data_IF_953353688809
#
_entry.id   IF_953353688809
#
_cell.length_a   1.000
_cell.length_b   1.000
_cell.length_c   1.000
_cell.angle_alpha   90.00
_cell.angle_beta   90.00
_cell.angle_gamma   90.00
#
_symmetry.space_group_name_H-M   'P 1'
#
loop_
_entity.id
_entity.type
_entity.pdbx_description
1 polymer ?
#
# COMPACT_ATOMS: atom_id res chain seq x y z
N UNK A 1 -26.80 20.85 7.66
CA UNK A 1 -26.60 19.97 6.85
C UNK A 1 -25.27 19.03 6.23
N UNK A 2 -25.00 18.55 7.74
CA UNK A 2 -23.22 17.74 7.64
C UNK A 2 -23.99 16.52 8.36
N UNK A 3 -22.94 16.19 6.91
CA UNK A 3 -23.43 14.46 6.57
C UNK A 3 -22.82 13.67 8.13
N UNK A 4 -23.42 13.06 8.43
CA UNK A 4 -22.61 11.90 9.69
C UNK A 4 -22.13 11.03 8.72
N UNK A 5 -20.84 10.92 9.53
CA UNK A 5 -20.16 10.17 9.30
C UNK A 5 -19.78 8.93 9.90
N UNK A 6 -21.63 8.37 10.53
CA UNK A 6 -21.02 7.72 11.33
C UNK A 6 -21.80 6.33 10.71
N UNK A 7 -20.51 5.73 9.79
CA UNK A 7 -20.36 4.65 9.10
C UNK A 7 -20.72 3.57 10.00
N UNK A 8 -22.11 2.89 9.93
CA UNK A 8 -22.41 1.69 10.82
C UNK A 8 -21.21 0.66 10.22
N UNK A 9 -20.76 0.19 11.69
CA UNK A 9 -19.54 -1.11 11.33
C UNK A 9 -20.01 -2.37 10.52
N UNK A 10 -19.80 -2.46 9.59
CA UNK A 10 -20.20 -3.96 9.16
C UNK A 10 -18.91 -4.93 10.14
N UNK A 11 -19.56 -5.88 10.66
CA UNK A 11 -18.29 -6.95 11.27
C UNK A 11 -18.12 -7.26 10.12
N UNK A 12 -16.61 -7.01 9.76
CA UNK A 12 -15.26 -7.73 9.03
C UNK A 12 -15.05 -6.25 7.72
N UNK A 13 -15.50 -5.11 8.49
CA UNK A 13 -14.60 -3.67 7.71
C UNK A 13 -13.08 -3.15 8.29
N UNK A 14 -12.38 -3.70 7.70
CA UNK A 14 -10.92 -3.40 8.09
C UNK A 14 -11.01 -1.58 8.69
N UNK A 15 -10.31 -1.57 9.13
CA UNK A 15 -10.20 0.20 9.36
C UNK A 15 -9.52 0.90 7.84
N UNK A 16 -9.66 2.16 7.61
CA UNK A 16 -9.10 2.89 6.93
C UNK A 16 -7.95 3.86 7.20
N UNK A 17 -7.27 3.95 6.54
CA UNK A 17 -6.01 5.26 6.25
C UNK A 17 -6.90 6.59 7.02
N UNK A 18 -8.06 7.07 6.59
CA UNK A 18 -8.92 8.07 6.70
C UNK A 18 -9.31 7.87 8.23
N UNK A 19 -9.62 6.73 8.79
CA UNK A 19 -10.07 6.74 10.21
C UNK A 19 -8.86 6.82 10.83
N UNK A 20 -7.70 6.20 10.73
CA UNK A 20 -6.58 6.60 11.38
C UNK A 20 -5.78 7.64 11.65
N UNK A 21 -6.03 8.57 10.23
CA UNK A 21 -5.71 9.91 10.19
C UNK A 21 -6.62 10.61 11.52
N UNK A 22 -8.01 10.48 11.45
CA UNK A 22 -9.14 10.85 12.12
C UNK A 22 -8.63 10.87 13.54
N UNK A 23 -8.19 9.90 13.87
CA UNK A 23 -8.12 9.36 15.23
C UNK A 23 -6.81 10.09 15.97
N UNK A 24 -5.78 10.14 14.84
CA UNK A 24 -4.45 10.54 15.65
C UNK A 24 -4.88 12.38 15.28
N UNK A 25 -5.77 12.85 14.28
CA UNK A 25 -5.79 14.32 14.54
C UNK A 25 -4.66 15.05 13.43
N UNK A 26 -4.25 13.59 12.41
CA UNK A 26 -3.27 14.12 11.81
C UNK A 26 -3.98 14.29 9.99
N UNK A 27 -3.20 14.65 8.70
CA UNK A 27 -3.48 14.12 7.59
C UNK A 27 -3.59 12.74 7.05
N UNK A 28 -4.17 12.60 6.22
CA UNK A 28 -4.24 11.40 5.22
C UNK A 28 -2.51 10.47 4.89
N UNK A 29 -2.39 11.86 4.37
CA UNK A 29 -0.78 11.79 3.84
C UNK A 29 0.45 11.75 5.02
N UNK A 30 -0.30 12.41 6.17
CA UNK A 30 0.80 11.82 7.20
C UNK A 30 0.82 10.60 7.93
N UNK A 31 -0.38 10.11 7.69
CA UNK A 31 -0.42 8.69 7.92
C UNK A 31 0.17 7.66 7.13
N UNK A 32 -0.21 8.13 5.85
CA UNK A 32 1.23 7.28 4.25
C UNK A 32 2.18 7.45 4.88
N UNK A 33 2.52 8.87 5.26
CA UNK A 33 4.42 8.87 5.09
C UNK A 33 4.85 8.12 6.20
N UNK A 34 3.72 7.64 7.23
CA UNK A 34 4.75 7.14 8.69
C UNK A 34 4.78 5.28 7.79
N UNK A 35 3.84 5.31 7.29
CA UNK A 35 4.27 3.72 6.64
C UNK A 35 5.50 3.70 5.59
N UNK A 36 5.19 4.67 4.17
CA UNK A 36 6.06 4.96 3.33
C UNK A 36 7.44 5.62 3.60
N UNK A 37 7.61 6.63 4.14
CA UNK A 37 8.39 7.24 4.44
C UNK A 37 8.70 8.03 5.89
N UNK A 38 9.29 6.82 6.17
CA UNK A 38 9.50 7.30 7.91
C UNK A 38 10.00 8.08 8.44
N UNK A 39 11.41 8.19 7.50
CA UNK A 39 12.54 9.53 7.73
C UNK A 39 11.56 10.81 7.89
N UNK A 40 10.62 10.99 6.83
CA UNK A 40 10.20 12.32 6.87
C UNK A 40 8.85 12.56 8.38
N UNK A 41 8.95 12.03 8.89
CA UNK A 41 8.28 12.10 10.52
C UNK A 41 9.39 11.87 11.93
N UNK A 42 8.64 13.07 12.84
CA UNK A 42 9.57 12.61 14.18
C UNK A 42 9.15 11.17 14.91
N UNK A 43 10.21 10.72 14.83
CA UNK A 43 9.99 8.76 15.79
C UNK A 43 8.29 9.23 16.80
N UNK A 44 8.86 10.01 17.64
CA UNK A 44 7.42 10.16 18.47
C UNK A 44 5.52 10.21 17.80
N UNK A 45 5.81 11.30 16.44
CA UNK A 45 4.83 11.39 15.83
C UNK A 45 4.39 10.09 14.92
N UNK A 46 5.56 8.95 14.30
CA UNK A 46 5.26 8.04 13.38
C UNK A 46 5.22 7.19 14.80
N UNK A 47 5.10 6.91 15.97
CA UNK A 47 5.15 5.60 17.00
C UNK A 47 3.44 5.84 17.12
N UNK A 48 3.16 7.02 17.73
CA UNK A 48 1.31 7.38 17.74
C UNK A 48 0.65 6.89 16.62
N UNK A 49 0.96 7.32 15.39
CA UNK A 49 0.56 6.88 14.02
C UNK A 49 0.08 5.27 14.14
N UNK A 50 1.19 4.92 14.21
CA UNK A 50 1.62 2.83 14.60
C UNK A 50 1.05 2.57 15.52
N UNK A 51 0.65 2.85 16.70
CA UNK A 51 0.09 2.18 17.87
C UNK A 51 -1.38 2.44 17.18
N UNK A 52 -2.00 3.75 16.83
CA UNK A 52 -3.61 3.84 16.61
C UNK A 52 -3.91 2.99 15.50
N UNK A 53 -2.90 2.84 14.28
CA UNK A 53 -3.13 2.05 13.45
C UNK A 53 -3.84 0.48 14.23
N UNK A 54 -2.55 0.18 14.67
CA UNK A 54 -2.79 -1.02 15.62
C UNK A 54 -4.24 -1.24 16.13
N UNK A 55 -4.34 -0.77 16.91
CA UNK A 55 -5.32 -0.54 17.72
C UNK A 55 -6.67 -0.69 17.13
N UNK A 56 -6.79 0.10 15.52
CA UNK A 56 -7.71 -0.01 15.46
C UNK A 56 -7.95 -0.82 13.62
N UNK A 57 -6.74 -1.91 13.67
CA UNK A 57 -6.50 -3.07 12.74
C UNK A 57 -6.23 -2.66 11.59
N UNK A 58 -5.54 -1.47 11.77
CA UNK A 58 -5.49 -0.89 10.42
C UNK A 58 -3.61 -1.54 9.93
N UNK A 59 -4.01 -3.00 8.97
CA UNK A 59 -2.26 -3.18 8.52
C UNK A 59 -1.64 -2.54 7.95
N UNK A 60 -1.87 -1.07 7.31
CA UNK A 60 -1.08 -0.18 6.52
C UNK A 60 -1.91 0.03 5.47
N UNK A 61 -1.19 0.63 4.41
CA UNK A 61 -1.32 1.07 2.69
C UNK A 61 -1.69 -0.25 1.95
N UNK A 62 -2.62 -0.37 1.18
CA UNK A 62 -2.77 -1.72 0.89
C UNK A 62 -1.73 -1.34 -0.63
N UNK A 63 -0.75 -2.41 -1.16
CA UNK A 63 0.28 -2.04 -2.88
C UNK A 63 -0.94 -1.74 -3.97
N UNK A 64 -2.17 -2.91 -3.80
CA UNK A 64 -2.53 -3.08 -4.88
C UNK A 64 -3.80 -1.38 -4.96
N UNK A 65 -3.93 -1.38 -4.13
CA UNK A 65 -4.67 -0.18 -3.82
C UNK A 65 -3.87 1.18 -4.67
N UNK A 66 -2.30 1.43 -3.99
CA UNK A 66 -1.75 1.93 -4.89
C UNK A 66 -1.60 2.17 -6.04
N UNK A 67 -1.19 1.04 -6.49
CA UNK A 67 -0.79 0.61 -8.14
C UNK A 67 -2.74 1.51 -9.00
N UNK A 68 -3.73 0.82 -8.89
CA UNK A 68 -4.67 1.49 -9.13
C UNK A 68 -4.97 3.01 -8.99
N UNK A 69 -4.35 3.56 -7.80
CA UNK A 69 -4.43 5.15 -7.92
C UNK A 69 -3.56 5.41 -8.72
N UNK A 70 -2.49 4.91 -9.33
CA UNK A 70 -1.50 5.58 -9.99
C UNK A 70 -1.37 5.42 -11.19
N UNK A 71 -2.26 4.33 -11.66
CA UNK A 71 -2.86 3.64 -13.03
C UNK A 71 -1.38 3.28 -13.42
N UNK A 72 -0.43 2.52 -12.61
CA UNK A 72 0.90 1.34 -12.71
C UNK A 72 0.99 0.36 -11.96
N UNK A 73 0.93 -0.53 -12.30
CA UNK A 73 1.30 -1.61 -11.48
C UNK A 73 2.46 -2.01 -11.14
N UNK A 74 3.80 -1.62 -12.41
CA UNK A 74 4.84 -1.98 -11.51
C UNK A 74 5.49 -2.91 -12.20
N UNK A 75 4.19 -4.49 -13.07
CA UNK A 75 4.51 -4.99 -12.97
C UNK A 75 5.34 -5.68 -14.46
N UNK A 76 6.15 -6.43 -14.63
CA UNK A 76 7.56 -6.53 -16.29
C UNK A 76 6.13 -7.93 -16.83
N UNK A 77 5.85 -8.15 -17.82
CA UNK A 77 5.16 -9.32 -18.22
C UNK A 77 6.24 -10.05 -19.44
N UNK A 78 6.60 -11.23 -19.11
CA UNK A 78 7.70 -11.21 -20.60
C UNK A 78 6.52 -12.56 -21.12
N UNK A 79 6.32 -13.05 -22.55
CA UNK A 79 5.69 -13.54 -22.58
C UNK A 79 7.28 -14.83 -23.71
N UNK A 80 6.56 -15.61 -23.77
CA UNK A 80 8.05 -16.74 -24.44
C UNK A 80 7.03 -17.49 -25.03
N UNK A 81 7.84 -17.82 -26.89
CA UNK A 81 6.88 -18.56 -27.42
C UNK A 81 7.32 -20.32 -27.20
N UNK A 82 8.39 -20.17 -26.33
CA UNK A 82 9.45 -21.42 -26.19
C UNK A 82 9.15 -21.54 -24.38
N UNK A 83 9.55 -22.66 -24.21
CA UNK A 83 9.81 -23.07 -22.56
C UNK A 83 11.31 -22.40 -21.99
N UNK A 84 11.01 -21.69 -21.15
CA UNK A 84 11.85 -20.66 -20.73
C UNK A 84 13.22 -21.27 -20.40
N UNK A 85 13.24 -22.60 -20.28
CA UNK A 85 14.52 -23.32 -19.60
C UNK A 85 15.25 -23.23 -21.34
N UNK A 86 14.63 -23.18 -22.45
CA UNK A 86 15.30 -23.26 -23.61
C UNK A 86 16.39 -21.77 -23.69
N UNK A 87 15.81 -20.99 -23.30
CA UNK A 87 16.27 -19.72 -23.23
C UNK A 87 17.91 -19.44 -22.43
N UNK A 88 17.94 -20.50 -21.76
CA UNK A 88 18.97 -21.01 -20.64
C UNK A 88 19.88 -21.99 -21.40
N UNK A 89 19.36 -22.87 -22.61
CA UNK A 89 20.48 -23.91 -23.23
C UNK A 89 20.85 -23.36 -24.43
N UNK A 90 20.82 -22.47 -25.12
CA UNK A 90 20.85 -21.81 -26.12
C UNK A 90 21.28 -20.01 -25.90
N UNK A 91 23.36 -20.09 -25.85
CA UNK A 91 23.53 -18.97 -25.88
C UNK A 91 23.08 -17.66 -26.93
N UNK A 92 22.54 -18.13 -27.96
CA UNK A 92 21.87 -17.45 -29.15
C UNK A 92 20.45 -16.78 -28.28
N UNK A 93 19.41 -17.72 -27.59
CA UNK A 93 18.44 -16.90 -26.99
C UNK A 93 18.60 -15.88 -26.02
N UNK A 94 19.64 -16.01 -25.31
CA UNK A 94 19.80 -14.71 -24.00
C UNK A 94 20.43 -13.51 -24.79
N UNK A 95 20.73 -13.44 -25.58
CA UNK A 95 20.76 -12.40 -26.39
C UNK A 95 19.79 -11.75 -26.90
N UNK A 96 18.69 -12.30 -27.16
CA UNK A 96 17.48 -11.31 -27.28
C UNK A 96 16.29 -10.53 -26.04
N UNK A 97 16.75 -10.92 -24.91
CA UNK A 97 17.01 -10.37 -23.59
C UNK A 97 17.28 -9.06 -23.03
#
# INVERSE_FOLDING_TARGET
MAANFEQRREPGRRATLKEVAAEVGVSPATVSNAYNRPDQLSSGLRERVLEVARRLGYPGPDPTARSLRRGRSGVIGVLYADRLSYAFEDPAAVLFL
#
